data_IF_886071230108
#
_entry.id   IF_886071230108
#
_cell.length_a   1.000
_cell.length_b   1.000
_cell.length_c   1.000
_cell.angle_alpha   90.00
_cell.angle_beta   90.00
_cell.angle_gamma   90.00
#
_symmetry.space_group_name_H-M   'P 1'
#
loop_
_entity.id
_entity.type
_entity.pdbx_description
1 polymer ?
#
# COMPACT_ATOMS: atom_id res chain seq x y z
N UNK A 1 18.67 4.33 -0.51
CA UNK A 1 18.12 2.88 -1.20
C UNK A 1 19.29 2.72 -1.86
N UNK A 2 19.29 1.43 -1.54
CA UNK A 2 20.75 0.13 -1.46
C UNK A 2 20.15 -1.07 -2.24
N UNK A 3 21.02 -1.37 -3.75
CA UNK A 3 20.91 -2.43 -4.23
C UNK A 3 21.48 -3.74 -3.08
N UNK A 4 20.94 -4.79 -2.90
CA UNK A 4 21.31 -5.76 -2.15
C UNK A 4 22.10 -6.79 -2.81
N UNK A 5 21.36 -6.92 -4.14
CA UNK A 5 21.76 -8.20 -4.99
C UNK A 5 21.79 -7.64 -6.58
N UNK A 6 22.14 -8.52 -7.26
CA UNK A 6 22.59 -7.55 -8.74
C UNK A 6 23.42 -6.40 -9.06
N UNK A 7 23.31 -6.40 -10.39
CA UNK A 7 24.37 -5.18 -11.24
C UNK A 7 23.58 -4.08 -12.25
N UNK A 8 22.18 -3.81 -11.65
CA UNK A 8 21.78 -2.72 -12.65
C UNK A 8 21.93 -1.98 -13.87
N UNK A 9 22.21 -1.78 -14.57
CA UNK A 9 22.52 -0.60 -15.20
C UNK A 9 22.15 0.53 -14.80
N UNK A 10 22.92 1.74 -14.82
CA UNK A 10 22.27 2.90 -14.21
C UNK A 10 20.67 3.73 -14.74
N UNK A 11 20.44 3.21 -15.78
CA UNK A 11 19.57 3.60 -16.56
C UNK A 11 18.12 2.67 -16.19
N UNK A 12 18.23 1.09 -15.94
CA UNK A 12 17.50 0.33 -15.16
C UNK A 12 17.04 0.69 -13.54
N UNK A 13 18.09 1.47 -12.99
CA UNK A 13 17.89 1.99 -11.45
C UNK A 13 17.24 3.06 -11.90
N UNK A 14 17.43 3.89 -12.39
CA UNK A 14 16.61 5.52 -12.64
C UNK A 14 15.41 5.19 -12.99
N UNK A 15 15.48 4.21 -14.20
CA UNK A 15 13.48 3.67 -14.63
C UNK A 15 12.86 3.24 -13.44
N UNK A 16 13.44 2.26 -12.44
CA UNK A 16 12.86 1.88 -11.13
C UNK A 16 12.73 2.79 -10.11
N UNK A 17 13.23 3.98 -10.32
CA UNK A 17 13.46 5.19 -9.04
C UNK A 17 12.36 6.24 -9.92
N UNK A 18 12.29 5.91 -10.80
CA UNK A 18 11.32 6.92 -11.17
C UNK A 18 10.04 6.48 -10.98
N UNK A 19 9.25 5.40 -11.59
CA UNK A 19 8.23 4.47 -11.42
C UNK A 19 8.04 4.57 -9.82
N UNK A 20 8.44 4.37 -8.94
CA UNK A 20 8.58 4.41 -7.22
C UNK A 20 8.00 5.72 -7.04
N UNK A 21 9.11 6.41 -7.22
CA UNK A 21 8.56 8.01 -7.66
C UNK A 21 6.93 8.03 -7.59
N UNK A 22 6.98 7.96 -9.09
CA UNK A 22 5.61 8.41 -9.40
C UNK A 22 4.76 7.33 -8.79
N UNK A 23 4.56 6.33 -8.44
CA UNK A 23 3.59 6.06 -7.60
C UNK A 23 3.23 6.16 -6.07
N UNK A 24 4.20 6.90 -5.78
CA UNK A 24 4.17 7.40 -4.79
C UNK A 24 3.62 9.51 -4.35
N UNK A 25 3.58 9.34 -5.75
CA UNK A 25 2.86 11.07 -5.87
C UNK A 25 1.57 11.07 -6.44
N UNK A 26 0.47 9.81 -5.68
CA UNK A 26 -0.60 10.02 -6.11
C UNK A 26 -1.18 11.07 -4.33
N UNK A 27 -2.02 12.16 -5.33
CA UNK A 27 -2.34 13.42 -4.44
C UNK A 27 -3.38 12.95 -3.62
N UNK A 28 -3.09 13.11 -2.20
CA UNK A 28 -4.00 12.79 -0.72
C UNK A 28 -5.24 13.29 -2.06
N UNK A 29 -6.40 12.30 -1.25
CA UNK A 29 -7.79 12.80 -2.10
C UNK A 29 -8.14 13.55 -0.68
N UNK A 30 -8.63 14.95 -0.66
CA UNK A 30 -9.57 15.36 0.30
C UNK A 30 -10.81 15.08 0.31
N UNK A 31 -10.99 13.49 0.67
CA UNK A 31 -11.85 12.28 1.48
C UNK A 31 -11.31 12.33 2.97
N UNK A 32 -12.40 12.65 3.61
CA UNK A 32 -11.99 12.08 5.07
C UNK A 32 -11.18 11.11 5.27
N UNK A 33 -10.22 11.24 6.15
CA UNK A 33 -9.02 10.25 6.53
C UNK A 33 -10.20 8.73 6.78
N UNK A 34 -10.14 7.63 6.54
CA UNK A 34 -10.74 6.08 6.70
C UNK A 34 -10.60 5.98 7.98
N UNK A 35 -11.61 5.49 8.97
CA UNK A 35 -11.35 4.86 10.46
C UNK A 35 -10.35 3.81 10.18
N UNK A 36 -9.72 3.84 10.99
CA UNK A 36 -8.75 2.23 11.24
C UNK A 36 -9.40 1.00 11.32
N UNK A 37 -9.60 0.26 10.36
CA UNK A 37 -10.16 -1.19 10.79
C UNK A 37 -9.09 -1.96 11.78
N UNK A 38 -7.96 -1.30 12.16
CA UNK A 38 -7.27 -2.08 13.31
C UNK A 38 -7.98 -1.67 14.63
N UNK A 39 -8.96 -1.03 14.54
CA UNK A 39 -9.71 -0.55 16.03
C UNK A 39 -11.18 -0.38 15.74
N UNK A 40 -11.63 -0.96 14.79
CA UNK A 40 -12.88 -1.37 14.47
C UNK A 40 -14.04 -2.38 15.01
N UNK A 41 -14.96 -1.75 15.88
CA UNK A 41 -15.56 -2.66 16.75
C UNK A 41 -16.35 -3.99 16.14
N UNK A 42 -16.52 -3.62 15.16
CA UNK A 42 -17.35 -5.29 14.17
C UNK A 42 -16.23 -6.44 14.20
N UNK A 43 -14.91 -5.89 14.61
CA UNK A 43 -13.72 -7.22 14.92
C UNK A 43 -13.76 -7.66 16.49
N UNK A 44 -14.51 -7.24 17.56
CA UNK A 44 -14.53 -7.63 18.74
C UNK A 44 -15.54 -8.77 18.62
N UNK A 45 -16.63 -9.06 17.89
CA UNK A 45 -17.53 -10.35 17.68
C UNK A 45 -17.13 -11.03 16.28
N UNK A 46 -17.33 -12.11 16.32
CA UNK A 46 -16.32 -13.31 14.80
C UNK A 46 -17.48 -12.96 13.65
N UNK A 47 -16.96 -12.56 12.94
CA UNK A 47 -18.08 -12.52 11.72
C UNK A 47 -16.93 -13.63 10.61
N UNK A 48 -17.93 -14.33 9.32
CA UNK A 48 -17.43 -14.54 8.01
C UNK A 48 -16.12 -13.74 7.79
N UNK A 49 -14.86 -14.80 7.22
CA UNK A 49 -14.10 -14.16 6.64
C UNK A 49 -14.76 -13.78 4.75
N UNK A 50 -14.02 -12.26 4.38
CA UNK A 50 -14.41 -12.01 2.96
C UNK A 50 -13.35 -12.49 2.05
N UNK A 51 -13.13 -12.75 1.47
CA UNK A 51 -12.30 -13.20 0.55
C UNK A 51 -12.78 -11.92 -1.11
N UNK A 52 -11.71 -12.22 -2.14
CA UNK A 52 -11.52 -10.86 -3.40
C UNK A 52 -11.07 -9.48 -2.93
N UNK A 53 -11.01 -8.45 -3.56
CA UNK A 53 -10.72 -7.46 -3.79
C UNK A 53 -11.18 -6.34 -2.35
N UNK A 54 -10.18 -5.83 -1.80
CA UNK A 54 -10.60 -5.21 -0.96
C UNK A 54 -10.89 -6.26 0.56
N UNK A 55 -10.67 -7.65 0.77
CA UNK A 55 -10.89 -8.52 1.76
C UNK A 55 -9.98 -7.88 2.78
N UNK A 56 -8.42 -7.44 2.49
CA UNK A 56 -7.51 -7.17 3.60
C UNK A 56 -7.86 -6.01 3.71
N UNK A 57 -9.52 -5.29 4.34
CA UNK A 57 -9.47 -3.72 5.13
C UNK A 57 -8.06 -3.10 5.80
N UNK A 58 -7.73 -4.00 6.55
CA UNK A 58 -6.48 -3.17 7.34
C UNK A 58 -5.17 -2.72 6.85
N UNK A 59 -5.09 -3.62 5.30
CA UNK A 59 -3.75 -3.28 4.84
C UNK A 59 -3.34 -2.45 3.87
N UNK A 60 -4.09 -1.20 3.71
CA UNK A 60 -4.46 0.16 3.11
C UNK A 60 -4.68 0.65 3.19
N UNK A 61 -5.25 1.14 4.21
CA UNK A 61 -5.68 2.23 5.29
C UNK A 61 -4.84 2.68 6.66
#
# INVERSE_FOLDING_TARGET
MRVVSGNPSPEELAALVAVVAAAGSGGASDSPAPRSEWSARHRLVRGPHRHGPGAWRASAR
#
